data_IF_384317382335
#
_entry.id   IF_384317382335
#
_cell.length_a   1.000
_cell.length_b   1.000
_cell.length_c   1.000
_cell.angle_alpha   90.00
_cell.angle_beta   90.00
_cell.angle_gamma   90.00
#
_symmetry.space_group_name_H-M   'P 1'
#
loop_
_entity.id
_entity.type
_entity.pdbx_description
1 polymer ?
#
# COMPACT_ATOMS: atom_id res chain seq x y z
N UNK A 1 -20.64 -11.56 -14.91
CA UNK A 1 -20.28 -10.39 -15.29
C UNK A 1 -18.97 -10.57 -16.23
N UNK A 2 -18.38 -11.91 -16.35
CA UNK A 2 -17.08 -12.10 -17.38
C UNK A 2 -16.05 -11.55 -16.58
N UNK A 3 -16.55 -11.33 -15.55
CA UNK A 3 -14.88 -10.47 -14.41
C UNK A 3 -13.77 -11.72 -14.03
N UNK A 4 -13.14 -11.66 -14.79
CA UNK A 4 -11.76 -12.62 -14.31
C UNK A 4 -10.82 -12.02 -13.46
N UNK A 5 -10.29 -11.00 -13.38
CA UNK A 5 -9.24 -10.26 -12.19
C UNK A 5 -9.90 -9.33 -11.72
N UNK A 6 -9.21 -9.42 -10.08
CA UNK A 6 -9.67 -8.70 -9.08
C UNK A 6 -8.24 -7.38 -8.93
N UNK A 7 -9.28 -6.07 -9.16
CA UNK A 7 -7.99 -5.33 -8.21
C UNK A 7 -8.25 -5.11 -6.99
N UNK A 8 -7.53 -5.38 -5.76
CA UNK A 8 -7.96 -4.85 -4.16
C UNK A 8 -6.67 -4.65 -3.72
N UNK A 9 -7.13 -3.18 -2.57
CA UNK A 9 -6.43 -2.67 -1.76
C UNK A 9 -7.52 -1.73 -0.93
N UNK A 10 -6.57 -1.08 -0.04
CA UNK A 10 -6.86 -0.99 1.60
C UNK A 10 -7.39 1.01 1.04
N UNK A 11 -8.58 0.86 1.47
CA UNK A 11 -8.98 2.64 1.71
C UNK A 11 -8.38 3.59 1.93
N UNK A 12 -7.28 3.28 3.14
CA UNK A 12 -7.05 4.00 4.10
C UNK A 12 -5.45 5.79 3.08
N UNK A 13 -5.78 4.86 1.80
CA UNK A 13 -4.57 5.01 0.76
C UNK A 13 -5.33 5.93 -0.48
N UNK A 14 -5.43 7.62 -0.34
CA UNK A 14 -5.58 8.38 -1.42
C UNK A 14 -5.22 7.79 -2.61
N UNK A 15 -3.67 7.64 -2.73
CA UNK A 15 -2.96 7.99 -4.04
C UNK A 15 -2.96 6.61 -4.63
N UNK A 16 -3.62 5.32 -4.25
CA UNK A 16 -3.94 4.14 -4.53
C UNK A 16 -4.20 3.95 -6.66
N UNK A 17 -3.65 3.60 -7.20
CA UNK A 17 -3.99 3.01 -8.18
C UNK A 17 -4.97 1.95 -8.41
N UNK A 18 -6.04 2.33 -8.43
CA UNK A 18 -7.16 1.34 -8.18
C UNK A 18 -7.29 0.17 -9.45
N UNK A 19 -7.37 0.44 -10.47
CA UNK A 19 -6.32 -0.12 -12.07
C UNK A 19 -5.64 0.17 -12.74
N UNK A 20 -4.14 -0.33 -11.93
CA UNK A 20 -3.11 -0.06 -12.82
C UNK A 20 -2.61 -0.72 -13.82
N UNK A 21 -2.86 -0.50 -15.04
CA UNK A 21 -2.72 -1.27 -16.17
C UNK A 21 -1.33 -2.40 -16.36
N UNK A 22 -0.29 -1.33 -16.48
CA UNK A 22 0.73 -2.49 -16.32
C UNK A 22 0.85 -3.22 -15.04
N UNK A 23 0.54 -2.75 -13.59
CA UNK A 23 0.45 -3.73 -12.43
C UNK A 23 -0.40 -4.84 -13.26
N UNK A 24 -1.43 -5.20 -13.94
CA UNK A 24 -2.25 -5.92 -13.75
C UNK A 24 -1.63 -6.42 -15.38
N UNK A 25 -1.39 -6.04 -16.48
CA UNK A 25 -0.44 -6.51 -17.44
C UNK A 25 1.04 -7.54 -17.06
N UNK A 26 1.43 -6.97 -16.12
CA UNK A 26 2.13 -7.95 -15.47
C UNK A 26 2.09 -9.16 -14.71
N UNK A 27 0.76 -8.97 -14.07
CA UNK A 27 -0.06 -10.00 -13.14
C UNK A 27 -0.44 -11.26 -14.34
N UNK A 28 -0.71 -10.82 -15.01
CA UNK A 28 -1.29 -11.49 -16.48
C UNK A 28 0.25 -12.48 -17.24
N UNK A 29 1.39 -11.55 -17.08
CA UNK A 29 2.27 -11.77 -17.61
C UNK A 29 2.46 -13.94 -17.21
N UNK A 30 2.69 -14.67 -18.48
CA UNK A 30 2.96 -16.05 -17.91
C UNK A 30 4.56 -16.38 -17.42
N UNK A 31 5.66 -15.53 -18.13
CA UNK A 31 6.24 -15.34 -17.49
C UNK A 31 6.99 -14.68 -16.20
N UNK A 32 5.86 -14.07 -15.67
CA UNK A 32 6.34 -13.81 -14.20
C UNK A 32 5.57 -13.40 -13.43
N UNK A 33 4.26 -14.61 -13.36
CA UNK A 33 3.59 -14.85 -12.28
C UNK A 33 2.27 -15.54 -12.81
N UNK A 34 1.73 -16.50 -12.30
CA UNK A 34 0.52 -17.13 -12.18
C UNK A 34 -0.97 -16.64 -13.06
N UNK A 35 -1.03 -15.26 -12.77
CA UNK A 35 -1.82 -14.72 -12.43
C UNK A 35 -2.97 -14.78 -11.57
N UNK A 36 -3.14 -15.75 -10.57
CA UNK A 36 -3.73 -15.87 -9.61
C UNK A 36 -3.89 -15.08 -8.24
N UNK A 37 -2.22 -14.57 -7.66
CA UNK A 37 -2.09 -13.23 -6.78
C UNK A 37 -0.76 -12.24 -6.88
N UNK A 38 -0.90 -11.18 -6.90
CA UNK A 38 0.20 -10.17 -7.28
C UNK A 38 0.19 -9.46 -6.34
N UNK A 39 1.07 -8.42 -6.06
CA UNK A 39 1.65 -7.62 -5.04
C UNK A 39 2.46 -6.45 -5.64
N UNK A 40 2.03 -5.45 -4.94
CA UNK A 40 3.16 -4.55 -4.83
C UNK A 40 3.46 -4.24 -3.61
N UNK A 41 4.40 -3.53 -3.93
CA UNK A 41 5.44 -3.29 -2.45
C UNK A 41 6.05 -1.76 -2.99
N UNK A 42 6.53 -0.93 -1.80
CA UNK A 42 7.64 -0.12 -1.49
C UNK A 42 8.96 -0.57 -1.06
N UNK A 43 9.86 0.56 -2.18
CA UNK A 43 10.90 0.38 -0.51
C UNK A 43 11.07 0.74 0.67
N UNK A 44 11.43 -0.14 1.61
CA UNK A 44 11.42 0.20 3.09
C UNK A 44 12.91 1.32 3.32
N UNK A 45 12.09 2.26 4.24
CA UNK A 45 13.13 3.47 4.19
C UNK A 45 13.96 2.95 5.65
N UNK A 46 13.43 2.44 6.27
CA UNK A 46 14.35 2.18 7.82
C UNK A 46 14.09 0.45 8.26
N UNK A 47 14.50 0.36 9.01
CA UNK A 47 14.49 -1.07 9.76
C UNK A 47 12.71 -0.54 10.62
N UNK A 48 13.09 0.39 10.72
CA UNK A 48 11.71 0.52 12.13
C UNK A 48 10.52 1.07 11.42
N UNK A 49 10.30 0.90 9.91
CA UNK A 49 9.38 1.09 9.23
C UNK A 49 8.56 -0.37 9.38
N UNK A 50 6.93 0.39 10.25
CA UNK A 50 6.26 -0.44 10.40
C UNK A 50 5.26 -1.45 8.89
N UNK A 51 5.73 -2.02 8.57
CA UNK A 51 5.04 -2.83 7.36
C UNK A 51 5.85 -4.29 7.17
N UNK A 52 5.37 -5.11 7.11
CA UNK A 52 4.96 -6.32 6.42
C UNK A 52 6.10 -6.26 5.47
N UNK A 53 6.82 -7.55 5.22
CA UNK A 53 8.05 -7.42 4.55
C UNK A 53 8.02 -8.67 3.52
N UNK A 54 7.64 -8.77 2.23
CA UNK A 54 7.55 -9.54 1.12
C UNK A 54 9.54 -9.91 1.45
N UNK A 55 8.94 -11.52 1.15
CA UNK A 55 10.35 -12.49 1.22
C UNK A 55 10.01 -13.72 0.80
N UNK A 56 10.87 -14.77 0.56
CA UNK A 56 10.70 -16.42 -0.09
C UNK A 56 10.97 -17.02 1.21
N UNK A 57 10.06 -17.85 1.32
CA UNK A 57 10.58 -19.49 2.49
C UNK A 57 10.37 -20.49 1.50
N UNK A 58 11.24 -21.31 1.50
CA UNK A 58 10.66 -22.67 0.70
C UNK A 58 10.40 -22.15 -0.68
N UNK A 59 11.32 -21.60 -1.42
CA UNK A 59 10.64 -21.05 -3.08
C UNK A 59 9.36 -20.97 -3.28
N UNK A 60 8.29 -20.35 -1.84
CA UNK A 60 7.41 -19.33 -2.21
C UNK A 60 7.17 -17.87 -1.50
N UNK A 61 6.70 -17.10 -2.51
CA UNK A 61 6.34 -15.48 -2.30
C UNK A 61 5.63 -15.76 -0.78
N UNK A 62 6.19 -15.11 0.54
CA UNK A 62 5.16 -14.92 1.34
C UNK A 62 5.27 -13.35 2.03
N UNK A 63 5.00 -12.89 3.07
CA UNK A 63 4.71 -11.28 3.68
C UNK A 63 5.08 -12.35 5.45
N UNK A 64 6.22 -12.14 5.97
CA UNK A 64 6.28 -11.62 7.55
C UNK A 64 5.63 -10.23 7.78
N UNK A 65 5.01 -10.37 8.63
CA UNK A 65 4.44 -9.30 9.63
C UNK A 65 5.60 -8.33 10.08
N UNK A 66 5.18 -6.87 10.31
CA UNK A 66 6.44 -6.67 10.85
C UNK A 66 6.43 -6.80 12.77
N UNK A 67 5.92 -7.72 12.98
CA UNK A 67 5.45 -7.59 14.77
C UNK A 67 5.78 -8.89 14.78
N UNK A 68 6.35 -10.16 13.58
CA UNK A 68 6.83 -11.16 13.37
C UNK A 68 8.22 -11.43 12.89
N UNK A 69 8.73 -10.15 12.32
CA UNK A 69 9.60 -10.43 11.92
C UNK A 69 11.30 -10.00 12.89
N UNK A 70 11.99 -10.67 13.19
CA UNK A 70 13.08 -10.37 14.03
C UNK A 70 14.34 -9.39 13.90
N UNK A 71 14.07 -8.65 14.74
CA UNK A 71 15.00 -7.59 14.42
C UNK A 71 16.71 -7.69 13.85
N UNK A 72 17.06 -8.46 13.83
CA UNK A 72 18.33 -8.99 13.44
C UNK A 72 17.95 -9.33 12.19
N UNK A 73 17.15 -9.40 11.41
CA UNK A 73 16.64 -9.72 10.01
C UNK A 73 15.98 -8.09 9.27
N UNK A 74 15.62 -7.26 10.04
CA UNK A 74 14.67 -6.13 10.31
C UNK A 74 15.92 -5.17 10.04
N UNK A 75 17.07 -5.17 10.95
CA UNK A 75 18.61 -4.76 10.79
C UNK A 75 19.34 -4.95 9.54
N UNK A 76 19.23 -6.07 9.08
CA UNK A 76 19.89 -6.75 7.64
C UNK A 76 20.57 -5.93 7.14
N UNK A 77 21.80 -6.18 6.61
CA UNK A 77 21.80 -5.67 5.39
C UNK A 77 22.63 -6.28 4.09
N UNK A 78 22.82 -5.97 2.80
CA UNK A 78 23.54 -6.70 1.75
C UNK A 78 24.87 -5.76 2.00
N UNK A 79 25.40 -6.61 0.62
CA UNK A 79 26.76 -6.15 0.50
C UNK A 79 27.29 -4.56 0.53
N UNK A 80 26.08 -3.78 -0.11
CA UNK A 80 26.09 -2.66 -0.36
C UNK A 80 26.15 -1.54 1.20
N UNK A 81 25.72 -2.36 2.28
CA UNK A 81 25.21 -1.70 3.24
C UNK A 81 23.95 -1.50 3.69
N UNK A 82 23.56 -1.41 2.33
CA UNK A 82 21.71 -1.46 2.51
C UNK A 82 20.63 -2.16 3.28
N UNK A 83 19.75 -1.98 3.24
CA UNK A 83 18.54 -2.93 3.86
C UNK A 83 18.46 -3.91 3.21
N UNK A 84 18.58 -5.51 3.37
CA UNK A 84 18.28 -6.39 2.21
C UNK A 84 17.13 -6.93 1.96
N UNK A 85 16.19 -6.45 3.57
CA UNK A 85 15.11 -6.68 3.61
C UNK A 85 14.02 -5.67 3.09
N UNK A 86 13.90 -5.04 2.35
CA UNK A 86 13.27 -4.03 1.30
C UNK A 86 11.46 -4.28 1.02
N UNK A 87 11.67 -5.16 0.70
CA UNK A 87 9.67 -5.23 0.07
C UNK A 87 8.93 -5.11 1.26
N UNK A 88 8.60 -3.73 1.26
CA UNK A 88 7.60 -3.05 2.84
C UNK A 88 6.07 -3.78 1.88
N UNK A 89 5.43 -4.53 2.04
CA UNK A 89 3.76 -4.51 1.74
C UNK A 89 3.02 -3.07 1.96
N UNK A 90 2.18 -2.71 0.96
CA UNK A 90 1.43 -1.78 1.06
C UNK A 90 -0.10 -2.37 0.99
N UNK A 91 -0.43 -3.68 0.74
CA UNK A 91 -1.33 -4.00 0.88
C UNK A 91 -2.41 -4.04 -0.41
N UNK A 92 -1.58 -3.72 -1.43
CA UNK A 92 -2.22 -3.57 -2.83
C UNK A 92 -1.66 -4.84 -3.63
N UNK A 93 -3.01 -5.26 -3.93
CA UNK A 93 -2.92 -6.83 -5.08
C UNK A 93 -4.07 -7.02 -6.08
N UNK A 94 -3.18 -7.83 -7.01
CA UNK A 94 -4.29 -8.05 -7.78
C UNK A 94 -4.27 -9.73 -7.98
N UNK A 95 -5.63 -10.43 -8.03
CA UNK A 95 -6.19 -11.57 -7.92
C UNK A 95 -6.94 -12.03 -8.97
N UNK A 96 -6.95 -13.10 -9.70
CA UNK A 96 -7.76 -14.18 -10.37
C UNK A 96 -8.98 -14.23 -9.34
N UNK A 97 -10.05 -14.34 -10.21
CA UNK A 97 -11.60 -14.82 -9.43
C UNK A 97 -11.28 -16.51 -9.24
N UNK A 98 -11.01 -16.87 -10.35
CA UNK A 98 -10.52 -18.81 -9.86
C UNK A 98 -9.92 -18.97 -8.66
N UNK A 99 -9.05 -18.11 -8.71
CA UNK A 99 -7.67 -18.27 -7.25
C UNK A 99 -8.55 -17.94 -6.02
N UNK A 100 -9.60 -16.73 -5.99
CA UNK A 100 -10.17 -16.43 -4.79
C UNK A 100 -10.87 -17.84 -4.80
N UNK A 101 -11.89 -17.92 -5.83
CA UNK A 101 -13.24 -19.44 -5.83
C UNK A 101 -12.31 -20.23 -5.14
N UNK A 102 -11.13 -20.94 -5.60
CA UNK A 102 -9.88 -21.91 -5.07
C UNK A 102 -10.28 -22.20 -3.62
N UNK A 103 -9.54 -20.90 -3.10
CA UNK A 103 -9.17 -20.46 -1.82
C UNK A 103 -10.57 -20.24 -0.85
N UNK A 104 -11.78 -19.80 -1.39
CA UNK A 104 -12.34 -20.03 -0.58
C UNK A 104 -13.66 -21.10 -0.50
N UNK A 105 -13.66 -22.32 -1.41
CA UNK A 105 -14.32 -23.00 -1.74
C UNK A 105 -14.09 -23.98 -0.12
N UNK A 106 -15.55 -23.80 0.77
CA UNK A 106 -15.64 -24.41 1.80
C UNK A 106 -15.66 -25.61 2.23
N UNK A 107 -15.68 -26.86 0.94
CA UNK A 107 -15.80 -28.03 0.57
C UNK A 107 -13.99 -28.37 0.97
N UNK A 108 -13.22 -27.81 0.28
CA UNK A 108 -12.00 -28.39 -0.01
C UNK A 108 -10.77 -27.42 0.78
N UNK A 109 -11.15 -26.10 0.57
CA UNK A 109 -9.69 -25.11 1.32
C UNK A 109 -9.53 -25.45 2.77
N UNK A 110 -8.94 -25.28 2.98
CA UNK A 110 -7.86 -25.38 4.67
C UNK A 110 -8.39 -23.80 5.09
N UNK A 111 -8.72 -23.28 4.43
CA UNK A 111 -9.01 -21.37 4.80
C UNK A 111 -7.64 -20.96 4.84
N UNK A 112 -7.67 -19.56 5.10
CA UNK A 112 -6.34 -18.96 5.54
C UNK A 112 -6.17 -18.80 7.41
N UNK A 113 -5.17 -19.01 7.73
CA UNK A 113 -4.64 -19.07 8.87
C UNK A 113 -5.41 -17.88 9.64
N UNK A 114 -5.32 -18.33 11.56
CA UNK A 114 -6.14 -17.25 11.88
C UNK A 114 -5.02 -16.63 13.05
N UNK A 115 -4.53 -15.51 13.27
CA UNK A 115 -4.02 -14.77 13.53
C UNK A 115 -4.99 -14.14 14.80
N UNK A 116 -4.39 -14.05 16.01
CA UNK A 116 -4.79 -13.95 17.19
C UNK A 116 -3.96 -12.92 17.97
N UNK A 117 -5.17 -11.59 18.00
CA UNK A 117 -4.29 -10.18 18.59
C UNK A 117 -4.85 -10.36 19.93
N UNK A 118 -4.26 -10.06 21.59
CA UNK A 118 -4.80 -10.01 23.05
C UNK A 118 -4.82 -8.16 22.69
N UNK A 119 -6.56 -8.35 22.99
CA UNK A 119 -7.07 -6.27 22.93
C UNK A 119 -7.57 -6.28 24.32
N UNK A 120 -7.86 -5.32 25.00
CA UNK A 120 -8.53 -4.09 25.80
C UNK A 120 -10.07 -4.18 25.19
N UNK A 121 -10.52 -5.31 25.83
CA UNK A 121 -12.11 -4.75 24.79
C UNK A 121 -12.89 -4.45 26.02
N UNK A 122 -13.60 -3.21 25.76
CA UNK A 122 -14.82 -2.75 26.97
C UNK A 122 -16.02 -4.27 27.01
N UNK A 123 -16.45 -4.41 27.91
CA UNK A 123 -17.69 -5.34 28.19
C UNK A 123 -18.70 -4.92 28.90
N UNK A 124 -19.83 -5.27 28.79
CA UNK A 124 -21.07 -5.07 30.05
C UNK A 124 -20.50 -6.50 30.89
N UNK A 125 -20.39 -6.13 32.24
CA UNK A 125 -21.01 -6.89 33.05
C UNK A 125 -22.21 -6.86 33.69
N UNK A 126 -23.62 -8.03 33.23
CA UNK A 126 -24.47 -8.13 33.71
C UNK A 126 -24.83 -8.44 35.43
N UNK A 127 -24.12 -9.10 35.88
CA UNK A 127 -24.18 -9.03 37.58
C UNK A 127 -24.10 -8.25 38.29
N UNK A 128 -22.75 -6.90 37.83
CA UNK A 128 -23.19 -5.25 38.07
C UNK A 128 -23.77 -4.40 37.30
N UNK A 129 -24.32 -4.50 36.33
CA UNK A 129 -25.29 -3.36 36.19
C UNK A 129 -24.20 -2.50 35.20
N UNK A 130 -23.20 -2.83 35.29
CA UNK A 130 -21.85 -1.57 34.42
C UNK A 130 -20.81 -1.95 33.46
N UNK A 131 -20.63 -1.10 32.66
CA UNK A 131 -19.57 -1.59 31.65
C UNK A 131 -18.06 -1.70 32.58
N UNK A 132 -17.20 -2.90 32.00
CA UNK A 132 -15.80 -2.16 32.61
C UNK A 132 -15.11 -2.11 31.30
N UNK A 133 -14.00 -1.31 31.14
CA UNK A 133 -12.96 -0.87 30.38
C UNK A 133 -11.39 -1.93 31.15
N UNK A 134 -11.16 -2.86 30.66
CA UNK A 134 -10.16 -3.33 31.51
C UNK A 134 -8.63 -2.52 31.01
N UNK A 135 -8.18 -3.13 32.34
CA UNK A 135 -6.23 -2.39 32.17
C UNK A 135 -5.80 -3.28 31.76
N UNK A 136 -5.86 -4.37 31.51
CA UNK A 136 -5.23 -5.32 30.88
C UNK A 136 -6.16 -6.70 29.61
N UNK A 137 -5.43 -6.71 28.72
CA UNK A 137 -6.39 -7.48 27.67
C UNK A 137 -6.92 -9.16 28.13
N UNK A 138 -8.15 -8.61 27.81
CA UNK A 138 -9.59 -9.64 28.36
C UNK A 138 -10.30 -10.42 27.22
N UNK A 139 -9.54 -9.95 25.86
CA UNK A 139 -10.15 -10.59 24.71
C UNK A 139 -9.50 -10.65 24.03
N UNK A 140 -9.29 -12.17 23.20
CA UNK A 140 -8.48 -12.85 21.70
C UNK A 140 -9.27 -12.30 20.63
N UNK A 141 -8.81 -10.72 19.78
CA UNK A 141 -9.14 -10.97 18.61
C UNK A 141 -8.90 -11.74 17.64
N UNK A 142 -9.92 -12.50 16.36
CA UNK A 142 -8.96 -13.70 15.88
C UNK A 142 -9.29 -12.64 14.09
N UNK A 143 -8.35 -13.10 13.61
CA UNK A 143 -8.01 -11.61 12.40
C UNK A 143 -7.81 -12.96 11.24
N UNK A 144 -8.08 -13.45 9.72
CA UNK A 144 -6.96 -13.55 8.58
C UNK A 144 -6.55 -12.48 8.20
N UNK A 145 -5.34 -12.57 7.95
CA UNK A 145 -4.53 -11.49 6.07
C UNK A 145 -4.62 -12.19 5.27
N UNK A 146 -5.02 -10.89 4.51
CA UNK A 146 -5.00 -11.55 2.80
C UNK A 146 -3.65 -11.77 2.01
N UNK A 147 -2.79 -11.08 2.86
CA UNK A 147 -1.39 -12.10 1.83
C UNK A 147 -1.16 -13.59 2.55
N UNK A 148 -1.57 -14.10 3.32
CA UNK A 148 -1.48 -15.25 4.31
C UNK A 148 -1.74 -16.05 2.46
N UNK A 149 -2.90 -15.64 1.95
CA UNK A 149 -3.04 -16.36 0.22
C UNK A 149 -1.96 -15.88 -0.58
N UNK A 150 -1.13 -15.35 -0.86
CA UNK A 150 0.45 -15.39 -1.74
C UNK A 150 0.86 -16.68 -1.85
N UNK A 151 1.15 -17.46 -0.93
CA UNK A 151 2.19 -18.61 -0.76
C UNK A 151 1.39 -19.72 -1.50
N UNK A 152 -0.19 -19.62 -1.74
CA UNK A 152 -0.94 -20.50 -1.95
C UNK A 152 -1.10 -20.37 -3.95
N UNK A 153 -0.96 -19.35 -4.12
CA UNK A 153 -0.20 -18.94 -5.59
C UNK A 153 0.65 -19.67 -6.30
N UNK A 154 0.56 -20.31 -7.49
CA UNK A 154 1.14 -20.72 -7.81
C UNK A 154 2.47 -20.23 -7.99
N UNK A 155 3.37 -18.77 -8.63
CA UNK A 155 3.99 -18.20 -8.55
C UNK A 155 3.26 -16.46 -8.37
N UNK A 156 4.05 -15.84 -7.37
CA UNK A 156 3.24 -14.54 -7.25
C UNK A 156 4.86 -13.20 -7.71
N UNK A 157 4.21 -12.45 -8.54
CA UNK A 157 5.06 -11.43 -8.66
C UNK A 157 5.14 -10.38 -7.85
N UNK A 158 5.89 -9.58 -7.41
CA UNK A 158 6.25 -8.63 -6.35
C UNK A 158 6.40 -7.45 -7.41
N UNK A 159 5.68 -5.87 -7.15
CA UNK A 159 5.83 -4.85 -8.35
C UNK A 159 6.46 -3.93 -7.47
N UNK A 160 7.76 -3.29 -7.33
CA UNK A 160 8.11 -2.40 -6.46
C UNK A 160 7.77 -1.12 -7.48
N UNK A 161 7.25 0.02 -6.42
CA UNK A 161 6.35 1.30 -6.92
C UNK A 161 7.19 2.27 -6.28
N UNK A 162 7.27 3.60 -6.87
CA UNK A 162 7.46 4.90 -5.84
C UNK A 162 6.77 5.19 -4.87
N UNK A 163 6.93 5.27 -3.40
CA UNK A 163 6.38 5.77 -2.28
C UNK A 163 5.75 6.85 -2.77
N UNK A 164 6.08 8.14 -3.39
CA UNK A 164 5.14 9.53 -3.65
C UNK A 164 4.08 9.15 -4.83
N UNK A 165 4.11 8.42 -5.97
CA UNK A 165 2.92 7.80 -6.74
C UNK A 165 1.32 7.08 -5.83
N UNK A 166 1.93 5.87 -5.38
CA UNK A 166 1.39 4.94 -4.88
C UNK A 166 1.01 4.79 -3.40
N UNK A 167 1.79 5.65 -2.49
CA UNK A 167 1.45 5.26 -1.07
C UNK A 167 1.53 5.94 -0.21
N UNK A 168 0.55 7.10 -0.17
CA UNK A 168 0.18 7.99 0.94
C UNK A 168 -1.03 7.81 2.16
N UNK A 169 -1.05 6.87 2.62
CA UNK A 169 -1.74 5.83 3.88
C UNK A 169 -2.20 7.04 5.14
N UNK A 170 -3.60 6.70 5.75
CA UNK A 170 -3.79 7.65 6.35
C UNK A 170 -4.53 6.61 7.56
N UNK A 171 -3.73 6.81 8.54
CA UNK A 171 -3.91 5.73 9.37
C UNK A 171 -3.64 6.44 11.47
N UNK A 172 -3.10 7.64 11.21
CA UNK A 172 -3.51 8.32 12.28
C UNK A 172 -3.71 9.54 12.09
N UNK A 173 -4.12 10.00 13.69
CA UNK A 173 -4.87 11.85 13.43
C UNK A 173 -3.82 12.78 13.12
N UNK A 174 -2.39 12.81 13.34
CA UNK A 174 -1.44 13.93 13.19
C UNK A 174 -0.32 12.71 13.11
N UNK A 175 0.83 13.56 12.18
CA UNK A 175 2.42 12.89 11.91
C UNK A 175 2.56 11.94 11.09
N UNK A 176 3.57 10.88 11.04
CA UNK A 176 3.27 10.05 9.57
C UNK A 176 2.01 9.29 9.28
N UNK A 177 1.96 9.00 8.47
CA UNK A 177 0.25 8.50 7.48
C UNK A 177 -0.98 8.82 8.81
N UNK A 178 -0.78 10.17 8.43
CA UNK A 178 -1.76 11.12 9.09
C UNK A 178 -2.39 12.20 7.46
N UNK A 179 -3.56 12.33 7.93
CA UNK A 179 -4.23 13.48 6.41
C UNK A 179 -2.99 14.48 5.84
N UNK A 180 -1.92 15.03 6.85
CA UNK A 180 -0.88 15.86 6.97
C UNK A 180 -0.63 15.17 5.96
N UNK A 181 0.69 14.41 6.24
CA UNK A 181 1.57 13.17 5.75
C UNK A 181 1.42 13.19 4.05
N UNK A 182 -0.31 12.47 4.05
CA UNK A 182 -1.21 12.22 2.64
C UNK A 182 -1.06 13.32 1.94
N UNK A 183 -1.54 14.49 2.09
CA UNK A 183 -1.60 15.92 1.69
C UNK A 183 -0.02 16.12 1.17
N UNK A 184 0.88 16.22 1.55
CA UNK A 184 2.39 16.44 1.58
C UNK A 184 2.32 15.74 0.36
N UNK A 185 2.20 14.02 0.18
CA UNK A 185 2.68 13.27 -0.80
C UNK A 185 2.07 13.35 -1.84
N UNK A 186 0.51 13.61 -1.74
CA UNK A 186 0.11 14.33 -2.91
C UNK A 186 0.11 15.45 -3.94
N UNK A 187 0.90 16.45 -2.93
CA UNK A 187 1.49 17.83 -3.67
C UNK A 187 2.69 17.36 -3.97
N UNK A 188 3.60 16.20 -3.81
CA UNK A 188 4.41 16.14 -4.08
C UNK A 188 4.60 15.26 -5.58
N UNK A 189 3.66 14.59 -5.29
CA UNK A 189 3.12 13.89 -6.94
C UNK A 189 3.01 14.81 -7.65
N UNK A 190 1.85 15.44 -7.42
CA UNK A 190 1.61 16.62 -8.58
C UNK A 190 2.56 17.23 -9.30
N UNK A 191 3.45 17.63 -8.15
CA UNK A 191 4.39 18.41 -8.73
C UNK A 191 5.52 17.87 -9.79
N UNK A 192 5.47 16.46 -9.66
CA UNK A 192 6.57 15.72 -10.31
C UNK A 192 5.70 15.44 -11.42
N UNK A 193 4.50 15.37 -11.02
CA UNK A 193 3.51 15.51 -12.84
C UNK A 193 3.31 16.55 -13.55
N UNK A 194 3.26 17.32 -13.05
CA UNK A 194 3.69 18.77 -13.81
C UNK A 194 4.91 19.01 -14.65
N UNK A 195 6.27 18.49 -13.77
CA UNK A 195 7.44 18.90 -14.04
C UNK A 195 7.88 17.98 -15.48
N UNK A 196 7.31 17.12 -15.06
CA UNK A 196 7.61 15.49 -16.31
C UNK A 196 6.63 15.84 -17.45
N UNK A 197 5.64 16.88 -17.26
CA UNK A 197 4.95 17.12 -18.73
C UNK A 197 5.36 18.69 -19.20
N UNK A 198 6.54 18.71 -18.72
CA UNK A 198 7.19 20.06 -19.10
C UNK A 198 7.13 21.69 -18.63
N UNK A 199 6.33 21.40 -18.12
CA UNK A 199 5.85 22.85 -17.44
C UNK A 199 7.09 23.29 -16.24
N UNK A 200 7.13 24.42 -15.63
CA UNK A 200 7.73 24.26 -14.86
C UNK A 200 6.97 24.62 -13.28
N UNK A 201 7.71 24.17 -12.68
CA UNK A 201 6.88 24.07 -10.59
C UNK A 201 8.43 24.81 -9.75
N UNK A 202 7.69 25.49 -9.33
CA UNK A 202 8.49 26.41 -8.52
C UNK A 202 9.03 25.75 -7.38
N UNK A 203 10.47 25.55 -6.93
CA UNK A 203 11.23 25.00 -6.26
C UNK A 203 12.03 25.88 -5.36
N UNK A 204 12.59 25.54 -3.99
CA UNK A 204 13.02 26.13 -3.44
C UNK A 204 14.94 25.38 -4.05
N UNK A 205 15.85 26.25 -3.28
CA UNK A 205 17.38 25.28 -3.02
C UNK A 205 17.80 23.89 -3.07
N UNK A 206 16.53 23.30 -2.36
CA UNK A 206 16.93 21.92 -1.53
C UNK A 206 15.66 21.12 -2.82
N UNK A 207 15.33 21.75 -3.22
CA UNK A 207 14.01 20.73 -4.17
C UNK A 207 12.82 20.81 -3.64
N UNK A 208 12.73 21.75 -2.32
CA UNK A 208 11.39 21.24 -1.51
C UNK A 208 10.17 22.27 -2.48
N UNK A 209 9.38 22.35 -2.76
CA UNK A 209 8.13 22.64 -3.43
C UNK A 209 7.49 23.49 -2.73
N UNK A 210 7.51 24.82 -3.84
CA UNK A 210 7.12 26.29 -3.14
C UNK A 210 5.26 26.26 -3.29
N UNK A 211 4.59 25.53 -3.88
CA UNK A 211 3.41 25.74 -4.52
C UNK A 211 2.70 24.43 -3.69
N UNK A 212 2.11 24.37 -3.28
CA UNK A 212 0.80 23.25 -3.78
C UNK A 212 -0.26 23.10 -4.47
N UNK A 213 -0.26 22.24 -5.09
CA UNK A 213 -1.83 21.83 -6.35
C UNK A 213 -2.04 20.55 -6.39
N UNK A 214 -3.15 20.32 -6.34
CA UNK A 214 -4.36 19.35 -6.09
C UNK A 214 -4.31 19.10 -7.76
N UNK A 215 -4.69 17.58 -8.07
CA UNK A 215 -4.64 17.19 -9.48
C UNK A 215 -6.06 16.02 -9.60
N UNK A 216 -7.00 16.74 -9.87
CA UNK A 216 -8.25 16.16 -10.27
C UNK A 216 -7.87 14.95 -11.23
N UNK A 217 -8.73 13.44 -10.57
CA UNK A 217 -8.81 12.36 -11.62
C UNK A 217 -9.36 12.40 -12.73
N UNK A 218 -10.29 13.83 -13.10
CA UNK A 218 -10.78 13.87 -13.86
C UNK A 218 -9.86 14.81 -14.51
N UNK A 219 -8.85 15.48 -14.40
CA UNK A 219 -7.94 16.39 -15.56
C UNK A 219 -7.12 15.28 -16.02
N UNK A 220 -6.39 14.58 -14.78
CA UNK A 220 -5.20 13.33 -15.61
C UNK A 220 -5.13 12.77 -14.16
N UNK A 221 -5.06 11.32 -15.29
CA UNK A 221 -4.63 9.72 -14.53
C UNK A 221 -3.38 9.20 -14.61
N UNK A 222 -2.57 10.21 -14.83
CA UNK A 222 -0.84 9.97 -15.50
C UNK A 222 -0.55 11.47 -15.92
N UNK A 223 0.51 11.71 -15.73
CA UNK A 223 1.63 12.94 -15.88
C UNK A 223 1.32 13.49 -17.28
N UNK A 224 1.17 12.07 -18.14
CA UNK A 224 1.31 12.49 -20.20
C UNK A 224 0.10 13.11 -20.33
N UNK A 225 -1.45 13.41 -19.36
CA UNK A 225 -2.39 13.77 -19.71
C UNK A 225 -2.25 15.34 -19.81
N UNK A 226 -1.47 15.71 -18.74
CA UNK A 226 -1.24 17.11 -18.49
C UNK A 226 -0.44 18.15 -19.24
N UNK A 227 0.17 17.37 -20.28
CA UNK A 227 1.30 18.13 -21.09
C UNK A 227 0.74 18.86 -22.48
N UNK A 228 -0.91 18.54 -22.50
CA UNK A 228 -1.83 19.36 -23.13
C UNK A 228 -2.74 19.77 -22.77
N UNK A 229 -3.04 19.42 -21.49
CA UNK A 229 -4.36 19.60 -20.74
C UNK A 229 -4.49 21.58 -20.46
N UNK A 230 -5.32 22.17 -20.68
CA UNK A 230 -5.32 23.69 -20.56
C UNK A 230 -6.64 23.72 -18.99
N UNK A 231 -5.97 22.98 -18.05
CA UNK A 231 -5.83 23.27 -17.13
C UNK A 231 -4.70 23.96 -16.32
N UNK A 232 -4.03 23.28 -16.51
CA UNK A 232 -2.62 23.41 -16.20
C UNK A 232 -2.10 24.96 -16.58
N UNK A 233 -2.42 25.90 -15.48
CA UNK A 233 -1.42 27.06 -15.73
C UNK A 233 -0.75 27.48 -16.63
N UNK A 234 -0.62 28.48 -17.29
CA UNK A 234 1.03 28.61 -17.81
C UNK A 234 2.26 28.97 -16.82
N UNK A 235 1.66 29.61 -15.92
CA UNK A 235 2.54 30.10 -14.41
C UNK A 235 2.10 29.51 -13.15
N UNK A 236 2.92 28.46 -12.11
CA UNK A 236 2.47 28.07 -10.96
C UNK A 236 3.56 28.91 -10.15
N UNK A 237 3.14 29.94 -9.09
CA UNK A 237 4.08 30.70 -8.08
C UNK A 237 4.18 30.53 -7.07
N UNK A 238 5.21 30.81 -6.11
CA UNK A 238 5.07 30.57 -4.93
C UNK A 238 4.58 30.83 -3.75
N UNK A 239 3.70 29.87 -3.16
CA UNK A 239 2.82 30.46 -2.10
C UNK A 239 1.26 29.68 -2.72
N UNK A 240 1.22 29.43 -4.36
CA UNK A 240 -0.02 29.60 -4.63
C UNK A 240 -0.80 27.75 -4.17
N UNK A 241 -1.45 27.82 -4.01
CA UNK A 241 -2.63 26.67 -3.53
C UNK A 241 -3.73 26.73 -4.73
N UNK A 242 -3.56 25.27 -5.41
CA UNK A 242 -4.36 25.57 -7.13
C UNK A 242 -5.16 24.26 -6.96
N UNK A 243 -6.14 23.64 -7.02
CA UNK A 243 -6.84 22.59 -7.72
C UNK A 243 -7.28 22.31 -9.32
N UNK A 244 -6.73 21.55 -9.61
CA UNK A 244 -6.94 21.32 -11.45
C UNK A 244 -7.18 20.16 -11.65
#
# INVERSE_FOLDING_TARGET
>A
RGIEQISYFQVDNPSVRALDPLFLGLHLDPERSSGEMSSKMIPKTSPEEKVGVFCSIDDRTCVIEYSDLPEELAQATDDTGKLRFIAGSIAIHALSVDFVDRITDGHNAQGLPLHKARKKVPRYLPDEGRTDSPETPNATKLEMFIFDAIPLAGRSLVYETDRVEEFAPIKNSEGVDSPGSSHELQFERAARWIESSGHEFPRDADGRRLANVEISALTAMAPADLKSSPEVPDTISPGDQLAI
#
